data_IF_919723891513
#
_entry.id   IF_919723891513
#
_cell.length_a   1.000
_cell.length_b   1.000
_cell.length_c   1.000
_cell.angle_alpha   90.00
_cell.angle_beta   90.00
_cell.angle_gamma   90.00
#
_symmetry.space_group_name_H-M   'P 1'
#
loop_
_entity.id
_entity.type
_entity.pdbx_description
1 polymer ?
#
# COMPACT_ATOMS: atom_id res chain seq x y z
N UNK A 1 -40.81 -6.35 -24.85
CA UNK A 1 -41.67 -5.74 -23.33
C UNK A 1 -41.91 -7.12 -22.67
N UNK A 2 -41.43 -7.10 -21.43
CA UNK A 2 -41.76 -7.47 -19.90
C UNK A 2 -40.90 -9.08 -19.44
N UNK A 3 -39.63 -8.50 -19.54
CA UNK A 3 -38.84 -9.52 -18.44
C UNK A 3 -38.10 -8.46 -17.09
N UNK A 4 -38.78 -7.45 -16.60
CA UNK A 4 -38.31 -6.41 -15.91
C UNK A 4 -39.08 -5.89 -14.69
N UNK A 5 -39.64 -7.06 -14.11
CA UNK A 5 -40.35 -7.19 -13.06
C UNK A 5 -40.11 -8.31 -12.30
N UNK A 6 -39.28 -9.19 -11.95
CA UNK A 6 -38.85 -10.70 -11.02
C UNK A 6 -37.65 -10.45 -10.37
N UNK A 7 -37.21 -9.86 -10.20
CA UNK A 7 -35.69 -9.37 -9.04
C UNK A 7 -35.72 -8.15 -8.01
N UNK A 8 -37.33 -7.96 -7.53
CA UNK A 8 -37.46 -7.33 -6.50
C UNK A 8 -38.12 -8.19 -5.42
N UNK A 9 -37.79 -8.86 -4.56
CA UNK A 9 -38.16 -9.35 -3.98
C UNK A 9 -38.02 -10.70 -3.29
N UNK A 10 -36.42 -10.76 -2.72
CA UNK A 10 -35.51 -11.72 -1.84
C UNK A 10 -34.53 -11.08 -0.94
N UNK A 11 -35.08 -10.94 -0.13
CA UNK A 11 -34.37 -10.71 1.22
C UNK A 11 -32.52 -11.30 1.12
N UNK A 12 -31.97 -9.46 1.92
CA UNK A 12 -30.82 -9.35 2.47
C UNK A 12 -29.59 -9.82 2.23
N UNK A 13 -29.54 -9.79 0.79
CA UNK A 13 -27.57 -9.64 0.19
C UNK A 13 -27.09 -8.17 0.27
N UNK A 14 -26.26 -7.61 0.73
CA UNK A 14 -25.42 -6.51 0.91
C UNK A 14 -25.34 -5.48 -0.37
N UNK A 15 -25.90 -5.17 -1.30
CA UNK A 15 -26.11 -4.31 -2.48
C UNK A 15 -25.75 -3.12 -1.86
N UNK A 16 -25.08 -2.92 -1.02
CA UNK A 16 -24.21 -1.63 -0.40
C UNK A 16 -23.20 -1.53 -1.05
N UNK A 17 -22.25 -2.15 -1.07
CA UNK A 17 -20.64 -2.36 -1.10
C UNK A 17 -20.12 -2.68 -1.89
N UNK A 18 -19.31 -1.59 -2.64
CA UNK A 18 -18.46 -1.21 -4.04
C UNK A 18 -17.84 -2.64 -4.20
N UNK A 19 -17.37 -3.03 -3.28
CA UNK A 19 -16.48 -4.48 -3.63
C UNK A 19 -17.46 -5.71 -4.51
N UNK A 20 -18.76 -5.19 -4.71
CA UNK A 20 -19.69 -5.92 -5.46
C UNK A 20 -19.34 -6.16 -6.57
N UNK A 21 -18.77 -4.60 -7.69
CA UNK A 21 -18.31 -4.70 -8.75
C UNK A 21 -17.72 -5.51 -9.33
N UNK A 22 -16.30 -6.32 -8.55
CA UNK A 22 -15.64 -7.37 -9.22
C UNK A 22 -16.96 -8.47 -9.68
N UNK A 23 -17.67 -8.77 -9.33
CA UNK A 23 -18.72 -10.13 -9.29
C UNK A 23 -19.36 -9.88 -10.19
N UNK A 24 -19.47 -8.59 -10.99
CA UNK A 24 -20.67 -8.35 -12.19
C UNK A 24 -20.04 -8.16 -13.46
N UNK A 25 -20.44 -8.95 -14.37
CA UNK A 25 -20.15 -8.65 -16.30
C UNK A 25 -19.59 -7.26 -16.15
N UNK A 26 -18.16 -7.14 -16.99
CA UNK A 26 -17.70 -5.87 -17.58
C UNK A 26 -18.39 -4.86 -18.09
N UNK A 27 -20.16 -5.47 -18.80
CA UNK A 27 -20.95 -4.70 -19.33
C UNK A 27 -21.78 -3.52 -18.32
N UNK A 28 -21.77 -4.42 -17.12
CA UNK A 28 -22.98 -3.77 -16.08
C UNK A 28 -21.71 -2.82 -15.00
N UNK A 29 -20.87 -3.07 -14.73
CA UNK A 29 -19.89 -2.79 -13.43
C UNK A 29 -20.08 -0.71 -13.72
N UNK A 30 -19.44 -0.41 -15.21
CA UNK A 30 -19.73 1.24 -14.69
C UNK A 30 -21.64 1.44 -14.57
N UNK A 31 -22.15 1.13 -15.00
CA UNK A 31 -23.88 1.31 -14.24
C UNK A 31 -23.96 0.92 -12.98
N UNK A 32 -23.46 0.29 -12.69
CA UNK A 32 -23.51 -0.14 -11.03
C UNK A 32 -22.79 0.87 -10.05
N UNK A 33 -21.03 1.28 -10.80
CA UNK A 33 -20.24 1.87 -10.25
C UNK A 33 -21.30 3.11 -10.17
N UNK A 34 -21.90 4.14 -11.21
CA UNK A 34 -22.57 5.44 -11.21
C UNK A 34 -23.90 5.44 -10.26
N UNK A 35 -24.65 4.06 -10.12
CA UNK A 35 -25.68 4.22 -9.15
C UNK A 35 -25.90 3.89 -8.05
N UNK A 36 -24.19 3.09 -7.28
CA UNK A 36 -23.98 3.47 -5.73
C UNK A 36 -23.13 4.24 -5.38
N UNK A 37 -23.72 5.17 -4.12
CA UNK A 37 -22.99 5.80 -3.45
C UNK A 37 -22.38 5.78 -2.47
N UNK A 38 -21.73 4.49 -2.35
CA UNK A 38 -20.45 3.92 -1.46
C UNK A 38 -19.35 3.73 -2.64
N UNK A 39 -19.36 3.98 -3.91
CA UNK A 39 -18.44 4.04 -5.02
C UNK A 39 -17.99 5.39 -5.30
N UNK A 40 -18.79 6.09 -4.80
CA UNK A 40 -18.58 7.53 -4.80
C UNK A 40 -18.36 8.50 -3.40
N UNK A 41 -17.91 7.46 -2.58
CA UNK A 41 -17.46 7.89 -1.24
C UNK A 41 -16.24 8.96 -1.63
N UNK A 42 -16.44 10.00 -1.03
CA UNK A 42 -15.40 11.09 -0.72
C UNK A 42 -13.30 11.15 -0.98
N UNK A 43 -13.89 10.22 -2.44
CA UNK A 43 -12.26 10.76 -2.47
C UNK A 43 -11.89 11.61 -3.55
N UNK A 44 -10.91 12.72 -3.23
CA UNK A 44 -10.66 13.85 -4.25
C UNK A 44 -10.54 13.52 -5.91
N UNK A 45 -10.56 11.80 -5.62
CA UNK A 45 -9.92 11.61 -7.43
C UNK A 45 -11.33 10.70 -7.52
N UNK A 46 -12.10 10.99 -8.44
CA UNK A 46 -13.10 9.66 -8.54
C UNK A 46 -12.54 8.46 -9.64
N UNK A 47 -10.90 7.43 -8.60
CA UNK A 47 -10.46 6.62 -9.61
C UNK A 47 -11.50 5.73 -9.84
N UNK A 48 -12.47 4.80 -9.21
CA UNK A 48 -13.63 3.80 -9.29
C UNK A 48 -14.19 4.51 -10.36
N UNK A 49 -14.91 5.35 -10.90
CA UNK A 49 -15.98 5.31 -11.90
C UNK A 49 -14.68 5.87 -13.38
N UNK A 50 -13.12 6.50 -13.24
CA UNK A 50 -12.56 6.58 -14.05
C UNK A 50 -12.04 5.29 -14.64
N UNK A 51 -11.53 4.16 -14.03
CA UNK A 51 -10.99 2.92 -14.32
C UNK A 51 -12.27 2.17 -14.93
N UNK A 52 -13.72 2.11 -14.43
CA UNK A 52 -14.56 1.18 -14.71
C UNK A 52 -15.69 1.67 -16.25
N UNK A 53 -15.87 3.37 -16.09
CA UNK A 53 -16.71 3.99 -17.27
C UNK A 53 -15.68 4.58 -17.73
N UNK A 54 -14.39 5.31 -18.05
CA UNK A 54 -13.70 6.04 -18.49
C UNK A 54 -12.95 4.68 -19.61
N UNK A 55 -12.36 3.78 -19.01
CA UNK A 55 -11.32 3.07 -19.69
C UNK A 55 -11.68 1.93 -20.37
N UNK A 56 -12.90 1.83 -20.34
CA UNK A 56 -13.09 0.18 -20.43
C UNK A 56 -12.39 -0.69 -20.35
N UNK A 57 -12.92 -2.02 -21.48
CA UNK A 57 -11.76 -3.86 -21.18
C UNK A 57 -10.44 -3.54 -22.28
N UNK A 58 -10.50 -2.72 -23.10
CA UNK A 58 -9.45 -2.43 -23.84
C UNK A 58 -8.28 -1.52 -23.21
N UNK A 59 -8.72 -0.84 -22.30
CA UNK A 59 -7.89 0.97 -22.00
C UNK A 59 -7.60 0.37 -20.45
N UNK A 60 -7.69 -1.11 -19.82
CA UNK A 60 -6.95 -1.45 -18.74
C UNK A 60 -5.52 -2.22 -18.85
N UNK A 61 -5.92 -2.66 -20.24
CA UNK A 61 -3.93 -2.66 -20.53
C UNK A 61 -3.07 -1.69 -20.67
N UNK A 62 -3.62 -0.29 -21.03
CA UNK A 62 -3.11 0.97 -21.20
C UNK A 62 -2.67 1.30 -20.09
N UNK A 63 -4.23 1.56 -18.93
CA UNK A 63 -4.27 1.91 -17.64
C UNK A 63 -2.90 0.92 -16.64
N UNK A 64 -2.71 -0.34 -16.90
CA UNK A 64 -1.81 -0.91 -16.17
C UNK A 64 -0.32 -0.63 -16.68
N UNK A 65 -0.26 -0.39 -18.25
CA UNK A 65 1.04 -0.40 -18.77
C UNK A 65 1.31 1.64 -18.07
N UNK A 66 1.00 1.99 -18.33
CA UNK A 66 1.16 3.59 -17.95
C UNK A 66 0.91 3.58 -15.94
N UNK A 67 0.75 3.12 -15.32
CA UNK A 67 0.66 2.77 -13.99
C UNK A 67 2.14 2.09 -12.93
N UNK A 68 2.06 0.92 -14.25
CA UNK A 68 4.25 0.22 -14.25
C UNK A 68 4.83 1.23 -14.47
N UNK A 69 4.73 2.21 -15.47
CA UNK A 69 5.31 3.19 -16.04
C UNK A 69 5.59 4.69 -15.02
N UNK A 70 4.60 4.81 -14.65
CA UNK A 70 4.84 5.57 -13.02
C UNK A 70 5.45 5.38 -11.88
N UNK A 71 5.02 3.77 -11.61
CA UNK A 71 5.10 3.31 -10.63
C UNK A 71 6.94 3.29 -10.71
N UNK A 72 7.41 2.72 -11.75
CA UNK A 72 8.91 2.93 -11.82
C UNK A 72 9.62 4.34 -12.05
N UNK A 73 8.94 5.59 -12.48
CA UNK A 73 9.32 6.80 -12.13
C UNK A 73 9.40 7.27 -10.97
N UNK A 74 8.16 6.48 -9.96
CA UNK A 74 8.89 7.34 -9.17
C UNK A 74 9.54 7.03 -7.76
N UNK A 75 9.77 5.28 -8.34
CA UNK A 75 11.09 4.40 -7.40
C UNK A 75 12.14 4.83 -7.84
N UNK A 76 12.54 5.47 -9.11
CA UNK A 76 13.44 5.59 -9.87
C UNK A 76 13.78 7.32 -8.92
N UNK A 77 12.98 8.41 -8.81
CA UNK A 77 12.57 9.48 -8.20
C UNK A 77 13.00 9.40 -6.48
N UNK A 78 12.29 8.56 -6.03
CA UNK A 78 13.06 8.21 -4.54
C UNK A 78 14.57 7.82 -4.79
N UNK A 79 15.06 6.85 -5.46
CA UNK A 79 16.27 6.29 -5.65
C UNK A 79 17.60 7.71 -5.69
N UNK A 80 17.00 8.68 -6.59
CA UNK A 80 18.05 9.92 -6.83
C UNK A 80 17.72 10.58 -5.75
N UNK A 81 16.85 10.93 -5.58
CA UNK A 81 16.30 12.06 -4.17
C UNK A 81 17.03 11.62 -2.93
N UNK A 82 16.89 10.75 -2.33
CA UNK A 82 17.32 9.49 -1.11
C UNK A 82 18.76 10.27 -1.52
N UNK A 83 19.55 9.29 -2.39
CA UNK A 83 20.86 9.32 -2.59
C UNK A 83 21.67 11.07 -2.69
N UNK A 84 21.32 11.89 -3.45
CA UNK A 84 22.10 13.22 -3.84
C UNK A 84 20.82 13.85 -2.59
N UNK A 85 20.18 14.03 -2.11
CA UNK A 85 19.60 14.98 -1.18
C UNK A 85 19.55 14.61 0.85
N UNK A 86 19.03 13.27 0.62
CA UNK A 86 18.57 12.44 2.06
C UNK A 86 20.17 12.06 2.47
N UNK A 87 20.86 11.44 2.02
CA UNK A 87 21.78 11.01 2.25
C UNK A 87 23.15 12.37 2.94
N UNK A 88 23.25 13.12 1.66
CA UNK A 88 23.86 14.40 2.68
C UNK A 88 23.25 15.11 3.48
N UNK A 89 21.85 15.27 3.65
CA UNK A 89 21.17 15.98 4.96
C UNK A 89 20.94 15.12 5.94
N UNK A 90 21.31 13.66 6.18
CA UNK A 90 21.98 12.49 7.52
C UNK A 90 23.04 12.75 7.89
N UNK A 91 24.27 12.93 6.58
CA UNK A 91 25.72 12.99 7.48
C UNK A 91 26.00 14.52 8.31
N UNK A 92 25.15 15.97 7.72
CA UNK A 92 25.44 17.08 8.14
C UNK A 92 24.68 17.01 9.96
N UNK A 93 23.22 16.46 9.91
CA UNK A 93 22.67 15.94 11.15
C UNK A 93 23.81 15.14 11.82
N UNK A 94 23.84 14.07 11.57
CA UNK A 94 24.55 13.73 12.16
C UNK A 94 26.06 13.91 12.61
N UNK A 95 26.66 14.53 11.85
CA UNK A 95 28.35 15.38 12.54
C UNK A 95 27.49 16.65 13.82
N UNK A 96 26.41 17.28 13.57
CA UNK A 96 26.11 18.34 14.22
C UNK A 96 25.76 18.02 15.87
N UNK A 97 25.24 16.34 15.52
CA UNK A 97 24.47 15.62 17.32
C UNK A 97 25.24 14.72 17.17
N UNK A 98 26.32 14.74 16.58
CA UNK A 98 27.71 13.71 17.37
C UNK A 98 26.89 12.20 17.49
N UNK A 99 26.38 11.92 16.33
CA UNK A 99 25.65 10.78 16.81
C UNK A 99 26.30 9.74 15.48
N UNK A 100 26.40 8.48 15.37
CA UNK A 100 26.86 7.63 14.94
C UNK A 100 26.16 7.35 13.67
N UNK A 101 27.17 7.23 12.46
CA UNK A 101 25.91 6.73 11.28
C UNK A 101 25.30 5.86 10.87
N UNK A 102 25.04 4.47 12.24
CA UNK A 102 24.90 3.50 12.36
C UNK A 102 23.26 4.02 12.79
N UNK A 103 23.29 4.88 13.74
CA UNK A 103 22.12 5.05 14.89
C UNK A 103 21.07 6.28 13.64
N UNK A 104 21.99 7.56 12.87
CA UNK A 104 21.11 8.08 11.71
C UNK A 104 20.24 6.96 11.04
N UNK A 105 21.03 5.88 10.04
CA UNK A 105 20.40 4.99 9.98
C UNK A 105 18.85 4.91 10.16
N UNK A 106 19.18 4.01 11.27
CA UNK A 106 18.45 3.35 12.16
C UNK A 106 16.83 4.15 12.54
N UNK A 107 17.44 5.45 12.53
CA UNK A 107 16.40 6.69 13.15
C UNK A 107 15.91 7.61 12.63
N UNK A 108 16.29 8.19 11.49
CA UNK A 108 16.38 9.33 10.98
C UNK A 108 15.78 8.96 9.23
N UNK A 109 16.92 7.99 8.75
CA UNK A 109 16.32 7.51 7.70
C UNK A 109 15.14 6.42 7.61
N UNK A 110 14.60 5.06 8.70
CA UNK A 110 13.77 4.73 8.95
C UNK A 110 12.60 5.60 9.52
N UNK A 111 12.76 6.53 10.35
CA UNK A 111 11.46 7.83 10.46
C UNK A 111 10.97 8.65 8.88
N UNK A 112 11.87 9.10 8.26
CA UNK A 112 11.30 9.43 7.04
C UNK A 112 10.79 8.38 6.10
N UNK A 113 11.36 6.82 5.99
CA UNK A 113 10.32 6.55 5.82
C UNK A 113 9.18 5.81 5.94
N UNK A 114 9.13 5.83 7.27
CA UNK A 114 7.44 5.70 7.85
C UNK A 114 6.57 6.82 8.32
N UNK A 115 7.14 7.78 8.07
CA UNK A 115 6.67 8.78 8.36
C UNK A 115 5.17 9.57 7.40
N UNK A 116 5.48 8.90 5.80
CA UNK A 116 3.87 8.82 5.27
C UNK A 116 3.39 7.69 5.54
N UNK A 117 3.67 7.11 5.81
CA UNK A 117 3.17 5.39 5.70
C UNK A 117 2.41 5.42 7.54
N UNK A 118 2.78 6.41 8.41
CA UNK A 118 1.79 6.25 9.26
C UNK A 118 0.95 7.89 8.59
N UNK A 119 1.09 8.48 8.40
CA UNK A 119 -0.02 9.68 7.80
C UNK A 119 -1.15 8.85 7.68
N UNK A 120 -0.58 7.95 5.78
CA UNK A 120 -1.32 7.20 4.98
C UNK A 120 -2.66 5.94 5.92
N UNK A 121 -2.09 5.74 7.18
CA UNK A 121 -2.65 5.16 7.91
C UNK A 121 -3.32 5.84 8.79
N UNK A 122 -2.94 7.00 9.09
CA UNK A 122 -4.50 7.58 10.26
C UNK A 122 -4.91 7.98 9.72
N UNK A 123 -5.29 8.89 8.47
CA UNK A 123 -5.63 9.34 7.65
C UNK A 123 -7.02 7.87 7.14
N UNK A 124 -6.72 6.47 6.55
CA UNK A 124 -7.70 5.30 6.37
C UNK A 124 -8.19 5.17 7.59
N UNK A 125 -7.47 5.04 8.69
CA UNK A 125 -7.80 5.04 9.93
C UNK A 125 -9.51 5.55 10.00
N UNK A 126 -9.47 6.67 10.37
CA UNK A 126 -10.29 7.78 10.09
C UNK A 126 -11.11 7.94 9.50
N UNK A 127 -11.35 7.14 8.15
CA UNK A 127 -12.35 6.35 6.78
C UNK A 127 -12.24 5.45 7.69
N UNK A 128 -12.52 4.70 8.69
CA UNK A 128 -13.42 3.39 9.19
C UNK A 128 -12.65 2.70 8.45
N UNK A 129 -11.25 2.80 7.32
CA UNK A 129 -10.86 1.28 6.33
C UNK A 129 -9.62 1.03 6.97
N UNK A 130 -10.15 0.09 8.10
CA UNK A 130 -9.02 -0.44 9.22
C UNK A 130 -8.31 -1.67 8.34
N UNK A 131 -9.19 -2.65 7.33
CA UNK A 131 -8.70 -3.76 6.93
C UNK A 131 -7.54 -3.69 5.61
N UNK A 132 -7.65 -2.10 5.14
CA UNK A 132 -6.70 -1.63 4.15
C UNK A 132 -5.63 -0.95 4.76
N UNK A 133 -5.48 -0.19 6.26
CA UNK A 133 -4.78 0.06 6.94
C UNK A 133 -3.81 -1.24 7.11
N UNK A 134 -4.11 -2.11 7.73
CA UNK A 134 -3.44 -3.25 8.25
C UNK A 134 -2.99 -3.64 7.10
N UNK A 135 -3.15 -4.06 5.74
CA UNK A 135 -2.60 -4.44 4.56
C UNK A 135 -1.51 -4.11 4.44
N UNK A 136 -1.73 -2.53 4.39
CA UNK A 136 -0.65 -2.11 4.06
C UNK A 136 0.64 -1.55 5.18
N UNK A 137 0.26 -1.98 6.14
CA UNK A 137 1.57 -2.20 7.08
C UNK A 137 2.19 -3.12 7.06
N UNK A 138 1.21 -4.48 7.07
CA UNK A 138 2.11 -5.96 7.00
C UNK A 138 2.63 -6.03 5.33
N UNK A 139 1.78 -5.46 4.83
CA UNK A 139 2.51 -5.30 3.19
C UNK A 139 3.93 -4.84 2.75
N UNK A 140 4.04 -3.57 3.73
CA UNK A 140 5.15 -2.75 3.84
C UNK A 140 5.95 -3.48 4.34
N UNK A 141 6.03 -4.00 5.87
CA UNK A 141 7.28 -4.60 6.47
C UNK A 141 7.99 -6.06 5.59
N UNK A 142 6.81 -6.72 5.14
CA UNK A 142 7.06 -8.12 4.12
C UNK A 142 7.77 -7.34 2.99
N UNK A 143 7.46 -6.71 2.65
CA UNK A 143 8.46 -5.83 0.86
C UNK A 143 9.64 -5.89 1.25
N UNK A 144 9.66 -4.98 2.37
CA UNK A 144 11.09 -4.65 2.99
C UNK A 144 12.65 -5.66 3.46
N UNK A 145 11.55 -6.65 3.92
CA UNK A 145 12.39 -7.54 4.75
C UNK A 145 12.57 -8.45 3.92
N UNK A 146 11.93 -9.04 3.08
CA UNK A 146 11.83 -10.22 1.73
C UNK A 146 12.83 -9.57 0.32
N UNK A 147 12.09 -8.25 0.19
CA UNK A 147 13.01 -7.97 -1.14
C UNK A 147 13.88 -7.44 -1.11
N UNK A 148 13.69 -5.91 0.02
CA UNK A 148 14.89 -5.00 0.05
C UNK A 148 15.87 -5.71 0.62
N UNK A 149 15.85 -6.34 1.57
CA UNK A 149 16.77 -7.20 2.53
C UNK A 149 17.30 -7.76 1.98
N UNK A 150 16.47 -9.23 1.00
CA UNK A 150 17.32 -10.08 0.53
C UNK A 150 17.71 -9.60 -0.72
N UNK A 151 17.58 -8.45 -1.69
CA UNK A 151 18.36 -8.24 -2.57
C UNK A 151 19.97 -7.78 -2.32
N UNK A 152 19.87 -6.91 -1.26
CA UNK A 152 20.89 -6.03 -0.12
C UNK A 152 22.03 -7.46 -0.30
N UNK A 153 21.54 -8.81 0.57
CA UNK A 153 22.35 -10.19 1.05
C UNK A 153 23.02 -10.03 -0.55
N UNK A 154 22.01 -10.27 -1.71
CA UNK A 154 22.52 -11.25 -2.91
C UNK A 154 23.94 -9.50 -3.47
N UNK A 155 23.49 -9.02 -3.63
CA UNK A 155 24.50 -7.84 -4.24
C UNK A 155 25.56 -7.63 -3.43
N UNK A 156 25.44 -7.64 -2.15
CA UNK A 156 26.98 -7.38 -1.31
C UNK A 156 26.86 -8.04 -0.11
N UNK A 157 27.39 -9.08 0.37
CA UNK A 157 27.79 -10.16 0.70
C UNK A 157 28.39 -9.23 2.13
N UNK A 158 27.57 -9.15 3.15
CA UNK A 158 28.20 -8.35 4.72
C UNK A 158 27.89 -9.37 5.11
N UNK A 159 29.22 -8.61 6.53
CA UNK A 159 29.17 -10.20 7.74
C UNK A 159 27.91 -8.70 8.96
N UNK A 160 26.75 -10.07 8.55
CA UNK A 160 25.41 -9.65 9.66
C UNK A 160 25.83 -10.03 11.24
N UNK A 161 25.66 -8.85 11.69
CA UNK A 161 25.66 -9.81 13.71
C UNK A 161 24.26 -10.27 13.53
N UNK A 162 24.72 -11.73 13.86
CA UNK A 162 24.31 -12.99 13.63
C UNK A 162 23.05 -12.40 14.80
N UNK A 163 23.52 -12.32 16.25
CA UNK A 163 22.58 -12.03 16.94
C UNK A 163 21.61 -11.37 17.53
N UNK A 164 21.77 -9.11 16.82
CA UNK A 164 20.35 -8.59 16.70
C UNK A 164 19.71 -9.09 15.76
N UNK A 165 20.34 -8.93 14.38
CA UNK A 165 19.28 -9.76 13.28
C UNK A 165 18.48 -11.00 13.29
N UNK A 166 18.90 -12.43 14.47
CA UNK A 166 17.55 -13.22 14.45
C UNK A 166 17.08 -12.48 15.62
N UNK A 167 17.31 -11.29 16.69
CA UNK A 167 16.66 -11.03 17.79
C UNK A 167 15.47 -10.46 17.14
N UNK A 168 15.80 -9.49 15.99
CA UNK A 168 14.46 -8.60 15.59
C UNK A 168 13.76 -9.86 14.44
N UNK A 169 14.10 -10.18 13.59
CA UNK A 169 13.40 -11.73 12.98
C UNK A 169 12.14 -12.20 13.82
N UNK A 170 13.03 -12.67 14.92
CA UNK A 170 11.58 -13.51 16.01
C UNK A 170 10.94 -12.26 16.65
N UNK A 171 11.07 -11.11 17.15
CA UNK A 171 9.92 -10.50 17.17
C UNK A 171 9.61 -10.46 16.31
N UNK A 172 10.00 -9.77 14.97
CA UNK A 172 8.77 -9.59 13.75
C UNK A 172 7.78 -10.58 13.92
N UNK A 173 8.09 -12.20 13.80
CA UNK A 173 7.23 -12.85 13.50
C UNK A 173 6.52 -13.53 14.72
N UNK A 174 6.70 -12.68 16.02
CA UNK A 174 6.28 -13.23 17.20
C UNK A 174 4.78 -12.19 16.93
N UNK A 175 5.56 -10.87 16.61
CA UNK A 175 4.34 -9.63 16.52
C UNK A 175 3.45 -10.20 15.83
N UNK A 176 3.87 -10.69 14.33
CA UNK A 176 2.61 -11.09 13.17
C UNK A 176 1.73 -12.28 13.78
N UNK A 177 2.56 -12.68 14.17
CA UNK A 177 1.55 -14.33 14.96
C UNK A 177 0.48 -13.60 16.10
N UNK A 178 1.47 -12.46 16.96
CA UNK A 178 0.10 -12.22 17.72
C UNK A 178 -0.83 -11.54 17.29
N UNK A 179 -0.46 -10.73 15.95
CA UNK A 179 -1.69 -10.01 15.46
C UNK A 179 -3.09 -10.85 14.68
N UNK A 180 -2.14 -12.06 14.17
CA UNK A 180 -3.24 -13.12 13.30
C UNK A 180 -3.95 -13.48 14.21
N UNK A 181 -3.59 -14.25 15.50
CA UNK A 181 -4.33 -14.62 16.49
C UNK A 181 -5.58 -13.62 17.33
N UNK A 182 -5.31 -12.31 17.55
CA UNK A 182 -5.94 -11.03 17.79
C UNK A 182 -6.89 -11.09 16.73
N UNK A 183 -6.66 -11.22 15.66
CA UNK A 183 -7.75 -10.99 14.34
C UNK A 183 -8.90 -12.47 14.19
N UNK A 184 -7.84 -13.34 14.40
CA UNK A 184 -8.88 -14.65 14.21
C UNK A 184 -9.06 -15.61 15.68
#
# INVERSE_FOLDING_TARGET
>A
MVYDTKLISQENVSYSHCKYVHHLNASFQCEFVSKTKDCQMQENLPYVWFIYCGLGARGLYFAIFLLILWLIMLFIGLAVISNQFLCPALIVITKTLRLSQNIAGVTFLALGNGAPDIFASLAGMFQKRHSLVIGQLFGGGMFVTTVVAGSICIVKPFQLMKRPFLRDIIFYISATYWVFFLFY
#
